data_IF_840154959011
#
_entry.id   IF_840154959011
#
_cell.length_a   1.000
_cell.length_b   1.000
_cell.length_c   1.000
_cell.angle_alpha   90.00
_cell.angle_beta   90.00
_cell.angle_gamma   90.00
#
_symmetry.space_group_name_H-M   'P 1'
#
loop_
_entity.id
_entity.type
_entity.pdbx_description
1 polymer ?
#
# COMPACT_ATOMS: atom_id res chain seq x y z
N UNK A 1 57.67 10.44 -59.95
CA UNK A 1 55.74 10.15 -58.84
C UNK A 1 56.45 10.53 -57.66
N UNK A 2 55.68 11.47 -56.80
CA UNK A 2 56.04 11.90 -55.61
C UNK A 2 54.96 10.40 -54.55
N UNK A 3 55.23 10.56 -53.16
CA UNK A 3 53.97 10.37 -52.63
C UNK A 3 53.02 10.93 -52.01
N UNK A 4 51.51 10.22 -52.23
CA UNK A 4 50.89 11.44 -51.43
C UNK A 4 51.30 11.91 -50.02
N UNK A 5 50.98 13.45 -49.58
CA UNK A 5 50.70 14.03 -48.18
C UNK A 5 49.63 13.21 -47.35
N UNK A 6 50.10 13.15 -46.11
CA UNK A 6 49.24 12.63 -44.81
C UNK A 6 48.06 13.51 -44.53
N UNK A 7 46.49 13.01 -44.83
CA UNK A 7 45.27 14.02 -44.33
C UNK A 7 45.32 14.22 -43.22
N UNK A 8 45.16 15.53 -42.56
CA UNK A 8 44.65 15.89 -41.43
C UNK A 8 44.03 15.28 -40.91
N UNK A 9 43.23 15.50 -39.24
CA UNK A 9 42.65 14.66 -38.60
C UNK A 9 41.05 16.07 -38.63
N UNK A 10 39.93 15.72 -38.75
CA UNK A 10 39.30 16.78 -38.47
C UNK A 10 38.98 17.68 -37.39
N UNK A 11 38.58 19.05 -37.37
CA UNK A 11 38.74 19.76 -35.86
C UNK A 11 37.35 19.16 -35.26
N UNK A 12 37.92 18.93 -33.66
CA UNK A 12 37.05 18.72 -32.99
C UNK A 12 35.56 19.15 -32.78
N UNK A 13 34.36 18.73 -32.70
CA UNK A 13 33.06 19.21 -32.59
C UNK A 13 32.96 20.71 -31.16
N UNK A 14 32.39 21.75 -31.90
CA UNK A 14 32.03 22.81 -31.41
C UNK A 14 31.57 22.38 -29.37
N UNK A 15 31.85 23.63 -28.24
CA UNK A 15 31.54 22.83 -26.90
C UNK A 15 30.19 22.84 -26.99
N UNK A 16 29.42 21.58 -26.19
CA UNK A 16 27.92 21.93 -25.94
C UNK A 16 27.42 23.31 -25.38
N UNK A 17 26.12 24.10 -25.76
CA UNK A 17 25.81 25.26 -25.56
C UNK A 17 25.38 24.94 -23.44
N UNK A 18 25.33 26.46 -23.04
CA UNK A 18 25.31 25.99 -21.11
C UNK A 18 24.12 25.68 -21.41
N UNK A 19 23.87 25.52 -20.20
CA UNK A 19 22.64 24.91 -19.81
C UNK A 19 21.66 26.12 -19.01
N UNK A 20 20.93 27.07 -19.59
CA UNK A 20 19.96 27.62 -19.33
C UNK A 20 19.98 28.87 -19.99
N UNK A 21 18.80 29.04 -20.68
CA UNK A 21 18.23 29.81 -21.52
C UNK A 21 17.29 29.10 -22.83
N UNK A 22 16.09 28.89 -22.00
CA UNK A 22 14.71 28.56 -22.47
C UNK A 22 14.16 29.65 -22.18
N UNK A 23 13.42 29.99 -23.44
CA UNK A 23 12.82 31.40 -23.86
C UNK A 23 11.55 31.76 -22.31
N UNK A 24 11.25 32.77 -21.95
CA UNK A 24 10.66 33.19 -20.37
C UNK A 24 9.59 32.69 -21.33
N UNK A 25 9.12 32.20 -19.83
CA UNK A 25 7.62 31.46 -20.21
C UNK A 25 6.52 32.73 -19.90
N UNK A 26 5.71 33.07 -21.04
CA UNK A 26 4.41 34.28 -20.83
C UNK A 26 4.03 34.33 -19.78
N UNK A 27 4.04 35.57 -19.17
CA UNK A 27 3.33 35.60 -17.68
C UNK A 27 1.53 35.42 -18.36
N UNK A 28 0.87 34.40 -18.57
CA UNK A 28 -0.39 34.22 -18.21
C UNK A 28 -1.20 33.54 -17.02
N UNK A 29 -2.63 33.69 -17.15
CA UNK A 29 -3.27 33.28 -16.03
C UNK A 29 -3.08 31.95 -15.43
N UNK A 30 -2.90 31.26 -14.60
CA UNK A 30 -2.47 29.88 -14.27
C UNK A 30 -3.75 29.07 -14.14
N UNK A 31 -3.89 27.91 -15.50
CA UNK A 31 -5.11 27.20 -15.82
C UNK A 31 -4.99 25.93 -14.28
N UNK A 32 -5.78 25.25 -14.01
CA UNK A 32 -5.88 24.15 -13.21
C UNK A 32 -5.10 23.10 -13.95
N UNK A 33 -3.93 22.60 -12.97
CA UNK A 33 -2.95 21.53 -13.97
C UNK A 33 -4.01 20.34 -13.82
N UNK A 34 -3.68 19.23 -15.06
CA UNK A 34 -4.19 18.27 -14.91
C UNK A 34 -3.28 17.17 -15.34
N UNK A 35 -3.27 16.21 -13.72
CA UNK A 35 -2.46 15.36 -13.85
C UNK A 35 -2.01 14.07 -14.24
N UNK A 36 -1.84 14.10 -15.39
CA UNK A 36 -1.53 12.79 -16.33
C UNK A 36 -0.19 11.82 -16.16
N UNK A 37 -0.17 11.15 -16.44
CA UNK A 37 1.25 10.23 -16.35
C UNK A 37 1.58 10.57 -17.75
N UNK A 38 2.82 10.83 -18.25
CA UNK A 38 3.07 10.85 -19.43
C UNK A 38 3.81 9.38 -19.64
N UNK A 39 3.24 9.36 -21.09
CA UNK A 39 3.72 8.01 -21.53
C UNK A 39 4.89 7.75 -22.41
N UNK A 40 6.11 7.67 -22.37
CA UNK A 40 7.42 7.53 -23.15
C UNK A 40 7.17 7.13 -24.51
N UNK A 41 7.30 7.52 -25.58
CA UNK A 41 7.07 7.63 -26.69
C UNK A 41 7.90 5.88 -27.18
N UNK A 42 7.29 5.07 -27.02
CA UNK A 42 7.48 3.65 -27.27
C UNK A 42 7.42 3.16 -28.74
N UNK A 43 7.96 3.59 -29.62
CA UNK A 43 7.82 2.48 -31.18
C UNK A 43 6.51 2.93 -32.01
N UNK A 44 6.65 2.30 -33.28
CA UNK A 44 6.00 2.30 -34.52
C UNK A 44 4.70 1.27 -33.34
N UNK A 45 3.15 1.47 -33.29
CA UNK A 45 2.49 0.61 -33.67
C UNK A 45 1.52 0.59 -32.07
N UNK A 46 1.73 2.39 -31.40
CA UNK A 46 0.76 2.26 -30.33
C UNK A 46 -0.33 3.16 -30.54
N UNK A 47 -1.27 3.61 -30.48
CA UNK A 47 -2.62 4.39 -30.39
C UNK A 47 -2.21 6.23 -30.99
N UNK A 48 -0.91 6.03 -29.66
CA UNK A 48 -0.19 7.51 -29.98
C UNK A 48 0.31 7.77 -31.15
N UNK A 49 0.73 6.93 -31.78
CA UNK A 49 1.63 7.33 -33.55
C UNK A 49 0.77 7.54 -34.51
N UNK A 50 -0.70 6.93 -34.42
CA UNK A 50 -1.51 6.79 -35.52
C UNK A 50 -2.86 8.12 -35.33
N UNK A 51 -2.47 8.97 -34.14
CA UNK A 51 -4.15 9.82 -34.09
C UNK A 51 -4.06 10.49 -34.90
N UNK A 52 -5.37 11.01 -35.45
CA UNK A 52 -5.94 12.32 -36.27
C UNK A 52 -5.86 13.10 -35.84
N UNK A 53 -5.99 14.90 -36.62
CA UNK A 53 -5.97 15.98 -36.05
C UNK A 53 -7.04 16.32 -35.17
N UNK A 54 -6.91 16.50 -34.18
CA UNK A 54 -7.85 16.97 -33.25
C UNK A 54 -8.25 18.38 -33.71
N UNK A 55 -10.05 18.12 -33.52
CA UNK A 55 -10.52 19.72 -33.90
C UNK A 55 -10.05 20.53 -32.91
N UNK A 56 -10.27 21.96 -33.76
CA UNK A 56 -9.82 22.78 -32.63
C UNK A 56 -10.62 23.25 -31.68
N UNK A 57 -9.72 23.71 -30.60
CA UNK A 57 -10.76 24.01 -28.94
C UNK A 57 -10.63 25.16 -28.85
N UNK A 58 -11.72 25.92 -28.36
CA UNK A 58 -12.00 27.05 -28.02
C UNK A 58 -10.94 27.60 -26.50
N UNK A 59 -9.65 27.82 -27.01
CA UNK A 59 -9.07 27.98 -25.74
C UNK A 59 -9.22 29.39 -24.98
N UNK A 60 -10.31 30.45 -25.47
CA UNK A 60 -10.62 31.35 -24.47
C UNK A 60 -11.62 30.73 -23.44
N UNK A 61 -12.35 29.99 -23.84
CA UNK A 61 -13.54 29.50 -23.19
C UNK A 61 -12.67 28.37 -21.71
N UNK A 62 -11.88 28.06 -22.51
CA UNK A 62 -10.64 26.82 -21.63
C UNK A 62 -10.09 27.79 -20.61
N UNK A 63 -9.37 28.79 -21.32
CA UNK A 63 -9.04 29.88 -19.82
C UNK A 63 -10.12 30.72 -19.13
N UNK A 64 -11.06 31.00 -19.53
CA UNK A 64 -12.03 31.50 -18.89
C UNK A 64 -12.70 30.53 -17.86
N UNK A 65 -12.51 29.53 -18.41
CA UNK A 65 -13.66 28.23 -17.63
C UNK A 65 -12.24 27.74 -16.17
N UNK A 66 -10.86 27.43 -16.86
CA UNK A 66 -9.90 26.97 -16.05
C UNK A 66 -9.05 27.81 -15.23
N UNK A 67 -9.19 28.96 -15.50
CA UNK A 67 -8.23 30.18 -14.62
C UNK A 67 -8.10 29.84 -13.26
N UNK A 68 -7.53 29.47 -12.76
CA UNK A 68 -7.23 29.55 -10.98
C UNK A 68 -7.74 31.11 -11.04
N UNK A 69 -8.88 31.40 -10.24
CA UNK A 69 -9.20 32.94 -10.11
C UNK A 69 -8.19 33.04 -8.57
N UNK A 70 -7.96 33.99 -8.22
CA UNK A 70 -6.79 34.35 -7.30
C UNK A 70 -7.94 34.79 -6.36
N UNK A 71 -8.32 33.55 -4.92
CA UNK A 71 -9.40 34.10 -4.30
C UNK A 71 -9.07 35.40 -3.16
N UNK A 72 -10.11 37.15 -3.83
CA UNK A 72 -9.57 38.17 -3.63
C UNK A 72 -10.10 39.30 -4.30
N UNK A 73 -11.12 39.16 -4.77
CA UNK A 73 -12.32 40.30 -5.62
C UNK A 73 -13.43 40.21 -5.97
N UNK A 74 -14.84 40.41 -4.26
CA UNK A 74 -15.86 40.34 -4.30
C UNK A 74 -15.39 41.81 -4.32
N UNK A 75 -16.06 42.62 -5.39
CA UNK A 75 -16.75 43.93 -5.24
C UNK A 75 -17.20 44.77 -3.42
N UNK A 76 -16.96 45.50 -3.65
CA UNK A 76 -18.14 46.51 -2.51
C UNK A 76 -18.96 47.26 -2.31
N UNK A 77 -20.72 46.05 -1.96
CA UNK A 77 -21.86 47.31 -2.27
C UNK A 77 -21.62 48.09 -0.87
N UNK A 78 -21.74 49.39 -1.42
CA UNK A 78 -21.87 50.78 -0.74
C UNK A 78 -23.59 50.53 0.09
N UNK A 79 -23.00 51.01 1.57
CA UNK A 79 -23.32 51.96 2.69
C UNK A 79 -23.16 52.05 3.84
N UNK A 80 -23.03 52.45 4.38
CA UNK A 80 -21.68 54.13 5.05
C UNK A 80 -21.07 53.71 6.94
N UNK A 81 -20.42 54.14 7.09
CA UNK A 81 -19.83 54.93 8.06
C UNK A 81 -19.95 54.69 9.86
N UNK A 82 -19.05 53.57 10.68
CA UNK A 82 -18.53 53.28 11.46
C UNK A 82 -17.53 53.01 11.74
N UNK A 83 -16.63 54.04 12.63
CA UNK A 83 -14.96 53.94 12.81
C UNK A 83 -15.07 52.91 13.85
N UNK A 84 -13.61 52.61 13.76
CA UNK A 84 -12.78 52.24 15.08
C UNK A 84 -11.64 50.93 14.86
N UNK A 85 -10.80 51.32 15.50
CA UNK A 85 -9.22 50.57 15.72
C UNK A 85 -8.85 49.56 14.97
N UNK A 86 -7.93 49.54 14.34
CA UNK A 86 -6.84 48.83 15.02
C UNK A 86 -7.01 46.90 14.77
N UNK A 87 -6.17 46.41 13.39
CA UNK A 87 -6.39 44.98 13.67
C UNK A 87 -5.43 44.69 12.22
N UNK A 88 -3.98 44.46 12.34
CA UNK A 88 -2.79 44.22 11.43
C UNK A 88 -3.48 43.17 10.84
N UNK A 89 -3.92 42.71 9.72
CA UNK A 89 -3.87 41.74 9.01
C UNK A 89 -2.77 40.84 8.34
N UNK A 90 -1.88 39.94 8.85
CA UNK A 90 -1.02 39.21 8.35
C UNK A 90 -1.44 38.71 7.19
N UNK A 91 -0.82 38.96 6.14
CA UNK A 91 -1.05 38.12 5.16
C UNK A 91 -0.80 37.72 5.38
N UNK A 92 -1.52 35.79 5.61
CA UNK A 92 -0.68 34.57 5.14
C UNK A 92 -0.05 34.71 3.91
N UNK A 93 1.31 34.67 3.71
CA UNK A 93 2.41 34.16 2.53
C UNK A 93 1.77 33.15 1.86
N UNK A 94 1.16 33.01 0.91
CA UNK A 94 0.85 31.91 -0.03
C UNK A 94 2.17 31.09 -0.31
N UNK A 95 1.98 29.93 0.55
CA UNK A 95 3.43 29.42 0.28
C UNK A 95 3.17 28.02 -0.89
N UNK A 96 4.21 27.57 -1.49
CA UNK A 96 4.05 27.27 -2.60
C UNK A 96 4.28 25.29 -1.72
N UNK A 97 2.82 25.27 -2.46
CA UNK A 97 2.77 23.90 -2.13
C UNK A 97 3.33 22.80 -3.00
N UNK A 98 4.21 22.38 -2.40
CA UNK A 98 5.36 21.00 -2.55
C UNK A 98 4.32 19.70 -3.11
N UNK A 99 3.58 19.25 -2.15
CA UNK A 99 2.58 18.35 -2.12
C UNK A 99 1.09 18.99 -2.16
N UNK A 100 0.26 18.19 -3.18
CA UNK A 100 -1.02 18.21 -3.56
C UNK A 100 -1.71 18.43 -2.05
N UNK A 101 -2.85 19.02 -2.18
CA UNK A 101 -3.74 19.10 -0.77
C UNK A 101 -4.47 17.89 -0.14
N UNK A 102 -4.24 16.75 -1.11
CA UNK A 102 -5.24 15.54 -0.93
C UNK A 102 -3.97 14.99 0.19
N UNK A 103 -2.46 15.04 -0.31
CA UNK A 103 -1.68 14.29 0.37
C UNK A 103 -1.32 14.94 1.49
N UNK A 104 -1.24 16.44 1.67
CA UNK A 104 -0.75 17.56 2.54
C UNK A 104 -1.93 16.87 3.70
N UNK A 105 -3.27 16.69 3.49
CA UNK A 105 -4.07 16.49 4.74
C UNK A 105 -3.89 15.04 5.22
N UNK A 106 -3.73 14.32 4.49
CA UNK A 106 -3.72 12.71 5.11
C UNK A 106 -2.33 12.93 5.58
N UNK A 107 -1.34 13.49 5.78
CA UNK A 107 0.33 13.46 6.59
C UNK A 107 -0.07 14.10 7.70
N UNK A 108 -0.98 15.43 7.43
CA UNK A 108 -1.88 16.23 8.54
C UNK A 108 -2.34 15.64 9.63
N UNK A 109 -3.21 14.84 9.22
CA UNK A 109 -4.49 13.62 9.99
C UNK A 109 -3.37 13.22 10.85
N UNK A 110 -2.53 12.63 9.91
CA UNK A 110 -1.53 11.41 10.64
C UNK A 110 -0.79 12.05 12.11
N UNK A 111 -0.03 13.47 11.49
CA UNK A 111 0.75 13.92 12.56
C UNK A 111 -0.19 14.30 13.83
N UNK A 112 -1.07 14.75 13.28
CA UNK A 112 -2.33 15.09 15.01
C UNK A 112 -2.13 14.21 15.87
N UNK A 113 -2.24 12.64 15.65
CA UNK A 113 -2.10 11.03 16.56
C UNK A 113 -0.60 11.52 17.16
N UNK A 114 0.67 12.32 16.70
CA UNK A 114 1.93 12.32 16.60
C UNK A 114 2.58 13.46 17.11
N UNK A 115 1.72 14.33 17.64
CA UNK A 115 2.04 15.69 18.28
C UNK A 115 2.58 15.77 19.44
N UNK A 116 3.96 15.99 19.70
CA UNK A 116 4.88 16.16 21.41
C UNK A 116 5.01 14.83 21.40
N UNK A 117 5.39 13.78 20.29
CA UNK A 117 5.79 12.27 20.93
C UNK A 117 6.97 11.96 20.46
N UNK A 118 7.66 13.35 20.13
CA UNK A 118 9.24 12.87 19.44
C UNK A 118 9.35 11.42 18.38
N UNK A 119 8.87 12.01 17.11
CA UNK A 119 8.75 10.65 16.58
C UNK A 119 10.16 10.22 15.68
N UNK A 120 10.75 11.13 15.54
CA UNK A 120 11.59 10.91 14.73
C UNK A 120 13.32 10.27 15.64
N UNK A 121 13.34 10.99 16.64
CA UNK A 121 13.56 10.16 17.89
C UNK A 121 13.50 8.79 17.89
N UNK A 122 12.35 8.64 17.92
CA UNK A 122 11.66 7.41 17.95
C UNK A 122 11.50 6.35 17.37
N UNK A 123 11.62 6.36 16.03
CA UNK A 123 11.93 5.85 15.10
C UNK A 123 13.37 5.44 14.73
N UNK A 124 14.22 6.55 15.05
CA UNK A 124 15.71 6.22 15.40
C UNK A 124 16.20 5.38 15.82
N UNK A 125 15.77 5.52 17.65
CA UNK A 125 16.14 4.59 18.62
C UNK A 125 15.57 3.26 18.69
N UNK A 126 13.67 3.20 17.88
CA UNK A 126 12.93 1.84 18.20
C UNK A 126 12.54 1.71 19.19
N UNK A 127 11.74 3.01 19.77
CA UNK A 127 11.67 2.94 20.92
C UNK A 127 10.26 2.37 21.04
N UNK A 128 10.09 1.56 21.58
CA UNK A 128 8.74 0.86 21.66
C UNK A 128 8.13 1.94 23.08
N UNK A 129 8.28 2.23 23.71
CA UNK A 129 7.67 2.81 24.84
C UNK A 129 7.16 4.10 24.10
N UNK A 130 7.31 4.92 23.02
CA UNK A 130 6.51 5.91 22.46
C UNK A 130 6.13 5.48 21.06
N UNK A 131 5.82 3.88 20.30
CA UNK A 131 5.54 3.63 18.85
C UNK A 131 5.18 2.66 18.85
N UNK A 132 3.58 1.98 19.21
CA UNK A 132 3.21 1.06 18.78
C UNK A 132 2.90 0.20 17.49
N UNK A 133 2.05 -1.05 17.04
CA UNK A 133 2.36 -1.35 16.01
C UNK A 133 1.68 -0.87 15.11
N UNK A 134 0.24 -0.02 15.52
CA UNK A 134 -0.75 0.95 14.84
C UNK A 134 0.11 2.11 14.47
N UNK A 135 1.16 2.66 15.39
CA UNK A 135 1.65 3.75 15.03
C UNK A 135 2.99 3.72 13.80
N UNK A 136 3.70 2.43 13.30
CA UNK A 136 4.25 1.87 12.64
C UNK A 136 3.83 2.20 11.42
N UNK A 137 2.29 1.18 11.14
CA UNK A 137 1.76 1.03 10.28
C UNK A 137 1.10 2.51 9.67
N UNK A 138 1.05 3.37 10.18
CA UNK A 138 0.80 5.20 10.00
C UNK A 138 1.81 5.28 9.68
N UNK A 139 2.98 5.42 10.20
CA UNK A 139 4.21 5.74 9.60
C UNK A 139 4.61 5.56 8.37
N UNK A 140 4.23 4.40 8.07
CA UNK A 140 4.66 3.58 6.63
C UNK A 140 3.88 4.38 5.35
N UNK A 141 2.77 4.55 6.30
CA UNK A 141 1.15 5.15 5.09
C UNK A 141 1.82 6.49 4.34
N UNK A 142 2.49 7.74 5.53
CA UNK A 142 2.36 8.66 5.63
C UNK A 142 4.35 8.85 5.71
N UNK A 143 5.20 7.50 5.17
CA UNK A 143 6.37 8.19 4.66
C UNK A 143 6.17 8.82 3.47
N UNK A 144 7.65 9.53 3.22
CA UNK A 144 8.11 9.63 1.65
C UNK A 144 8.10 9.14 0.73
N UNK A 145 7.10 8.68 -0.47
CA UNK A 145 7.19 8.16 -1.41
C UNK A 145 8.69 8.42 -2.24
N UNK A 146 9.21 7.37 -3.14
CA UNK A 146 10.30 7.28 -3.47
C UNK A 146 10.32 8.99 -4.60
N UNK A 147 9.67 9.28 -5.50
CA UNK A 147 9.13 10.49 -6.16
C UNK A 147 9.28 11.62 -5.17
N UNK A 148 8.96 11.61 -3.84
CA UNK A 148 8.90 12.65 -2.85
C UNK A 148 10.20 13.12 -2.33
N UNK A 149 11.14 11.81 -2.08
CA UNK A 149 12.23 11.67 -1.66
C UNK A 149 13.13 12.59 -2.93
N UNK A 150 13.10 12.34 -4.11
CA UNK A 150 13.91 12.97 -4.86
C UNK A 150 13.14 14.33 -5.19
N UNK A 151 12.28 14.33 -4.93
CA UNK A 151 11.82 16.12 -5.21
C UNK A 151 12.46 16.82 -4.14
N UNK A 152 12.28 16.17 -2.68
CA UNK A 152 12.62 16.85 -1.57
C UNK A 152 14.67 16.80 -0.89
N UNK A 153 15.11 15.75 -1.62
CA UNK A 153 16.55 15.76 -1.58
C UNK A 153 17.38 17.00 -1.42
N UNK A 154 17.42 17.81 -2.47
CA UNK A 154 17.95 18.90 -2.52
C UNK A 154 17.72 20.03 -1.67
N UNK A 155 16.65 20.50 -1.08
CA UNK A 155 16.44 20.89 0.38
C UNK A 155 16.70 20.31 1.48
N UNK A 156 17.18 18.93 1.51
CA UNK A 156 17.69 17.85 2.88
C UNK A 156 19.07 18.07 3.16
N UNK A 157 19.86 18.65 1.38
CA UNK A 157 21.11 18.20 1.67
C UNK A 157 22.01 19.50 1.55
N UNK A 158 21.11 21.24 1.28
CA UNK A 158 22.09 22.01 1.24
C UNK A 158 20.93 23.12 2.19
N UNK A 159 20.96 23.30 3.42
CA UNK A 159 20.47 24.19 4.54
C UNK A 159 20.04 25.42 4.23
N UNK A 160 20.74 26.24 2.85
CA UNK A 160 20.64 27.58 1.94
C UNK A 160 19.20 27.51 1.83
N UNK A 161 18.89 26.56 0.98
CA UNK A 161 17.69 26.05 0.02
C UNK A 161 16.48 25.54 0.98
N UNK A 162 16.88 24.95 2.09
CA UNK A 162 15.55 24.75 2.92
C UNK A 162 14.93 26.10 3.75
N UNK A 163 16.14 26.93 3.78
CA UNK A 163 15.85 28.31 4.32
C UNK A 163 14.74 29.31 2.95
N UNK A 164 15.38 29.30 2.24
CA UNK A 164 14.46 29.65 1.05
C UNK A 164 13.20 29.29 0.71
N UNK A 165 12.58 28.29 1.60
CA UNK A 165 10.81 28.31 1.33
C UNK A 165 10.60 27.88 2.66
N UNK A 166 9.43 28.73 2.85
CA UNK A 166 8.44 28.72 4.10
C UNK A 166 7.87 26.70 4.34
N UNK A 167 8.06 25.74 4.58
CA UNK A 167 7.79 24.79 5.05
C UNK A 167 6.54 24.33 5.54
N UNK A 168 5.45 23.92 5.34
CA UNK A 168 4.39 23.69 6.15
C UNK A 168 4.42 22.20 6.55
N UNK A 169 3.57 22.01 7.60
CA UNK A 169 4.06 20.92 8.76
C UNK A 169 4.06 19.48 7.85
N UNK A 170 3.08 19.48 7.11
CA UNK A 170 3.66 17.91 5.83
C UNK A 170 4.92 18.08 5.19
N UNK A 171 5.14 19.01 4.89
CA UNK A 171 6.51 19.03 3.85
C UNK A 171 7.59 19.08 5.02
N UNK A 172 7.65 19.45 6.32
CA UNK A 172 8.33 19.75 7.18
C UNK A 172 8.45 17.99 7.44
N UNK A 173 7.71 17.31 7.80
CA UNK A 173 7.37 16.24 8.16
C UNK A 173 8.29 15.31 7.43
N UNK A 174 8.07 15.47 5.98
CA UNK A 174 8.49 14.73 4.97
C UNK A 174 9.81 14.60 4.44
N UNK A 175 10.61 16.33 4.95
CA UNK A 175 11.97 16.36 5.04
C UNK A 175 12.47 15.67 6.31
N UNK A 176 12.19 15.58 7.30
CA UNK A 176 12.51 15.11 8.69
C UNK A 176 12.85 13.58 8.00
N UNK A 177 11.42 12.94 8.08
CA UNK A 177 11.30 11.44 7.77
C UNK A 177 12.54 10.88 6.38
N UNK A 178 12.40 12.03 5.69
CA UNK A 178 13.77 11.52 4.37
C UNK A 178 14.93 11.65 4.74
N UNK A 179 15.43 12.39 5.64
CA UNK A 179 16.19 12.32 6.09
C UNK A 179 17.03 11.15 7.22
N UNK A 180 15.82 10.02 7.75
CA UNK A 180 16.69 9.11 8.21
C UNK A 180 16.64 8.24 7.10
N UNK A 181 18.05 7.38 7.55
CA UNK A 181 18.64 6.15 6.99
C UNK A 181 18.03 5.10 7.23
N UNK A 182 17.55 4.73 5.57
CA UNK A 182 17.20 3.34 5.96
C UNK A 182 15.75 3.16 6.00
N UNK A 183 14.70 4.38 5.74
CA UNK A 183 13.29 4.67 6.84
C UNK A 183 12.33 3.29 6.28
N UNK A 184 12.37 2.80 5.14
CA UNK A 184 11.45 1.49 4.94
C UNK A 184 11.78 0.41 5.82
N UNK A 185 13.23 0.20 5.75
CA UNK A 185 14.24 -1.15 6.86
C UNK A 185 13.75 -0.80 7.80
N UNK A 186 14.12 0.50 8.60
CA UNK A 186 14.06 0.53 9.99
C UNK A 186 12.55 0.78 10.15
N UNK A 187 11.56 0.69 9.49
CA UNK A 187 10.09 0.72 9.73
C UNK A 187 9.42 -0.91 9.67
N UNK A 188 10.21 -1.37 8.68
CA UNK A 188 9.98 -2.96 8.40
C UNK A 188 10.12 -3.75 9.83
N UNK A 189 11.67 -3.46 9.89
CA UNK A 189 12.37 -4.20 11.51
C UNK A 189 12.05 -3.74 12.75
N UNK A 190 11.32 -2.75 12.90
CA UNK A 190 10.29 -2.25 14.04
C UNK A 190 8.99 -2.84 14.23
N UNK A 191 8.64 -3.16 13.34
CA UNK A 191 7.11 -3.51 13.17
C UNK A 191 7.19 -5.00 13.28
N UNK A 192 8.39 -6.07 12.75
CA UNK A 192 9.41 -6.87 13.13
C UNK A 192 9.55 -7.33 14.81
N UNK A 193 9.81 -6.38 15.19
CA UNK A 193 10.72 -6.07 17.02
C UNK A 193 9.60 -6.22 17.54
N UNK A 194 8.49 -5.01 17.54
CA UNK A 194 7.09 -4.96 18.10
C UNK A 194 6.41 -6.50 18.15
N UNK A 195 5.67 -7.10 16.73
CA UNK A 195 5.47 -8.26 16.71
C UNK A 195 5.58 -9.57 16.82
N UNK A 196 7.23 -10.02 17.05
CA UNK A 196 7.68 -11.14 17.19
C UNK A 196 7.27 -12.07 18.28
N UNK A 197 7.65 -11.47 19.28
CA UNK A 197 6.92 -11.97 20.37
C UNK A 197 5.62 -12.79 20.68
N UNK A 198 4.45 -12.11 19.90
CA UNK A 198 3.35 -12.60 19.80
C UNK A 198 3.03 -13.72 18.51
N UNK A 199 3.74 -13.38 17.21
CA UNK A 199 3.98 -14.25 16.20
C UNK A 199 4.27 -15.55 16.93
N UNK A 200 5.16 -15.34 17.43
CA UNK A 200 6.31 -16.93 17.79
C UNK A 200 5.54 -17.70 18.67
N UNK A 201 4.55 -16.67 20.01
CA UNK A 201 4.11 -17.64 20.81
C UNK A 201 2.75 -18.30 20.01
N UNK A 202 2.33 -17.53 18.55
CA UNK A 202 1.51 -17.86 18.41
C UNK A 202 1.21 -19.32 17.73
N UNK A 203 2.78 -19.44 16.79
CA UNK A 203 3.44 -20.50 15.71
C UNK A 203 3.98 -21.69 17.09
N UNK A 204 4.05 -21.62 18.13
CA UNK A 204 4.51 -22.76 19.11
C UNK A 204 3.27 -23.02 19.87
N UNK A 205 2.22 -22.27 19.79
CA UNK A 205 1.18 -22.49 20.18
C UNK A 205 0.43 -23.92 19.40
N UNK A 206 0.37 -23.34 17.90
CA UNK A 206 -0.31 -23.98 17.08
C UNK A 206 0.48 -25.43 17.01
N UNK A 207 1.82 -25.20 17.15
CA UNK A 207 2.54 -26.47 16.40
C UNK A 207 2.49 -27.29 17.51
N UNK A 208 2.46 -27.17 19.00
CA UNK A 208 1.97 -27.27 20.17
C UNK A 208 0.82 -28.23 20.38
N UNK A 209 -0.42 -27.41 19.80
CA UNK A 209 -1.66 -28.33 19.53
C UNK A 209 -1.55 -29.46 18.47
N UNK A 210 -1.04 -29.21 17.19
CA UNK A 210 -1.00 -29.82 16.42
C UNK A 210 -0.28 -31.47 17.11
N UNK A 211 0.91 -31.29 17.91
CA UNK A 211 1.93 -32.29 18.27
C UNK A 211 1.00 -33.52 19.40
N UNK A 212 0.32 -32.23 20.47
CA UNK A 212 -0.97 -33.03 21.20
C UNK A 212 -1.62 -33.75 20.03
N UNK A 213 -2.41 -33.30 19.54
CA UNK A 213 -3.18 -34.00 18.53
C UNK A 213 -2.68 -35.34 18.03
N UNK A 214 -1.58 -35.31 17.32
CA UNK A 214 -0.83 -36.62 16.83
C UNK A 214 -0.36 -37.46 17.68
N UNK A 215 -0.27 -37.52 18.81
CA UNK A 215 0.14 -37.94 19.94
C UNK A 215 -1.18 -38.44 20.48
N UNK A 216 -1.76 -37.68 21.02
CA UNK A 216 -3.28 -38.94 21.23
C UNK A 216 -3.91 -39.71 20.46
N UNK A 217 -3.98 -39.20 18.86
CA UNK A 217 -4.30 -40.39 17.62
C UNK A 217 -3.64 -41.57 17.91
N UNK A 218 -2.04 -41.32 18.17
CA UNK A 218 -0.86 -42.20 17.95
C UNK A 218 -1.17 -43.20 19.06
N UNK A 219 -1.12 -42.80 20.41
CA UNK A 219 -1.58 -43.19 21.73
C UNK A 219 -3.00 -43.54 21.95
N UNK A 220 -3.97 -43.71 20.89
CA UNK A 220 -5.13 -44.20 21.22
C UNK A 220 -5.44 -45.63 20.90
N UNK A 221 -5.54 -46.51 22.04
CA UNK A 221 -5.45 -47.85 21.82
C UNK A 221 -7.30 -48.19 21.31
N UNK A 222 -7.77 -47.30 21.62
CA UNK A 222 -9.64 -47.83 20.69
C UNK A 222 -9.66 -46.89 19.24
N UNK A 223 -8.90 -45.78 18.87
CA UNK A 223 -8.98 -45.96 17.68
C UNK A 223 -8.98 -47.04 16.55
N UNK A 224 -7.74 -47.82 16.82
CA UNK A 224 -7.83 -48.81 15.97
C UNK A 224 -9.06 -49.97 16.09
N UNK A 225 -9.01 -50.10 17.37
CA UNK A 225 -10.72 -51.39 17.10
C UNK A 225 -12.31 -50.42 16.43
N UNK A 226 -11.97 -49.52 16.72
CA UNK A 226 -13.07 -48.33 15.89
C UNK A 226 -12.59 -49.08 14.65
N UNK A 227 -12.07 -48.11 14.15
CA UNK A 227 -11.65 -48.69 12.50
C UNK A 227 -11.87 -50.02 11.89
N UNK A 228 -11.34 -50.68 13.05
CA UNK A 228 -11.53 -52.35 12.33
C UNK A 228 -13.07 -52.35 12.73
N UNK A 229 -13.95 -52.31 13.38
CA UNK A 229 -15.45 -52.53 13.36
C UNK A 229 -16.12 -51.84 12.39
N UNK A 230 -15.81 -50.54 11.91
CA UNK A 230 -15.75 -49.82 11.11
C UNK A 230 -15.62 -50.35 9.45
N UNK A 231 -14.54 -51.00 9.26
CA UNK A 231 -14.30 -51.64 8.02
C UNK A 231 -14.85 -53.26 8.00
N UNK A 232 -15.10 -53.62 9.00
CA UNK A 232 -15.61 -55.19 9.34
C UNK A 232 -17.23 -54.49 8.65
N UNK A 233 -18.02 -53.47 8.87
CA UNK A 233 -18.99 -53.34 8.84
C UNK A 233 -19.55 -53.52 7.60
N UNK A 234 -18.60 -52.01 6.87
CA UNK A 234 -18.41 -51.67 5.29
C UNK A 234 -18.56 -52.87 4.79
N UNK A 235 -17.42 -53.62 5.10
CA UNK A 235 -17.27 -54.74 4.16
C UNK A 235 -18.66 -55.78 4.26
N UNK A 236 -18.98 -56.03 5.04
CA UNK A 236 -20.16 -56.70 5.40
C UNK A 236 -21.50 -55.90 4.53
N UNK A 237 -21.37 -55.02 4.42
CA UNK A 237 -22.58 -53.84 3.56
C UNK A 237 -22.29 -54.03 2.04
N UNK A 238 -21.20 -54.32 1.79
CA UNK A 238 -20.78 -53.78 0.68
C UNK A 238 -20.63 -55.39 -0.22
N UNK A 239 -20.81 -56.35 0.36
CA UNK A 239 -20.43 -57.34 -0.10
C UNK A 239 -21.27 -58.01 -0.89
N UNK A 240 -20.73 -58.60 -2.22
CA UNK A 240 -20.81 -58.99 -3.46
C UNK A 240 -20.30 -57.31 -4.29
N UNK A 241 -20.16 -56.19 -4.32
CA UNK A 241 -20.42 -55.15 -4.86
C UNK A 241 -18.87 -54.74 -5.15
N UNK A 242 -17.94 -54.13 -6.15
CA UNK A 242 -16.85 -53.68 -6.25
C UNK A 242 -16.22 -52.95 -4.94
N UNK A 243 -17.28 -52.70 -4.30
CA UNK A 243 -16.58 -51.78 -2.74
C UNK A 243 -16.74 -52.61 -1.68
N UNK A 244 -16.55 -53.94 -1.67
CA UNK A 244 -16.32 -55.01 -0.95
C UNK A 244 -15.14 -55.56 -0.85
N UNK A 245 -14.73 -55.92 0.49
CA UNK A 245 -13.26 -56.56 0.37
C UNK A 245 -12.40 -55.51 0.87
N UNK A 246 -12.50 -54.59 1.50
CA UNK A 246 -11.96 -53.58 1.25
C UNK A 246 -10.90 -53.65 2.47
N UNK A 247 -9.41 -53.32 2.55
CA UNK A 247 -8.68 -53.45 3.31
C UNK A 247 -8.09 -52.43 4.16
N UNK A 248 -9.06 -50.99 3.45
CA UNK A 248 -9.33 -49.62 4.67
C UNK A 248 -9.65 -48.73 3.72
N UNK A 249 -9.83 -48.04 4.56
CA UNK A 249 -10.89 -46.86 4.01
C UNK A 249 -10.23 -45.41 4.26
N UNK A 250 -10.55 -43.88 3.43
CA UNK A 250 -10.39 -42.93 3.83
C UNK A 250 -10.98 -41.98 5.18
N UNK A 251 -10.28 -41.16 5.86
CA UNK A 251 -11.11 -40.58 6.97
C UNK A 251 -12.64 -39.87 6.66
N UNK A 252 -12.65 -39.64 5.69
CA UNK A 252 -13.88 -38.95 5.34
C UNK A 252 -15.07 -40.36 5.17
N UNK A 253 -15.55 -41.67 4.89
CA UNK A 253 -15.87 -42.61 5.20
C UNK A 253 -16.48 -42.31 6.73
N UNK A 254 -16.03 -41.73 7.38
CA UNK A 254 -16.64 -41.78 8.63
C UNK A 254 -17.26 -40.60 8.96
N UNK A 255 -17.41 -40.26 8.20
CA UNK A 255 -18.36 -38.59 8.27
C UNK A 255 -20.11 -39.50 7.46
N UNK A 256 -19.56 -40.21 6.57
CA UNK A 256 -20.86 -41.37 5.67
C UNK A 256 -21.98 -42.72 6.95
N UNK A 257 -21.14 -42.59 8.12
CA UNK A 257 -21.63 -43.32 8.59
C UNK A 257 -23.22 -43.03 9.49
N UNK A 258 -22.79 -41.63 9.80
CA UNK A 258 -24.11 -40.34 9.88
C UNK A 258 -25.34 -40.55 9.11
N UNK A 259 -24.92 -40.70 7.61
CA UNK A 259 -25.44 -40.39 6.77
C UNK A 259 -26.57 -41.65 5.98
N UNK A 260 -25.34 -43.17 6.52
CA UNK A 260 -26.31 -44.25 5.45
C UNK A 260 -27.42 -44.65 7.05
N UNK A 261 -28.24 -44.91 6.24
CA UNK A 261 -29.80 -45.36 7.50
C UNK A 261 -29.90 -46.72 7.24
N UNK A 262 -30.76 -47.30 8.33
CA UNK A 262 -31.25 -48.29 8.24
C UNK A 262 -32.88 -47.88 6.97
N UNK A 263 -33.08 -49.36 6.34
CA UNK A 263 -34.12 -49.27 5.78
C UNK A 263 -35.29 -49.14 6.86
N UNK A 264 -37.25 -48.69 6.42
CA UNK A 264 -37.71 -49.12 7.93
C UNK A 264 -38.36 -50.32 7.10
N UNK A 265 -39.14 -50.88 8.29
CA UNK A 265 -40.00 -52.06 8.22
C UNK A 265 -40.90 -52.44 8.96
N UNK A 266 -41.81 -52.94 8.34
CA UNK A 266 -43.00 -53.41 9.76
C UNK A 266 -42.66 -53.62 11.61
N UNK A 267 -41.11 -54.76 11.61
CA UNK A 267 -40.50 -54.67 12.94
C UNK A 267 -39.90 -53.50 13.29
N UNK A 268 -39.22 -52.83 12.42
CA UNK A 268 -38.60 -51.14 13.08
C UNK A 268 -39.26 -50.16 11.97
N UNK A 269 -40.42 -49.47 12.70
CA UNK A 269 -40.78 -48.12 11.95
C UNK A 269 -39.62 -46.92 12.18
N UNK A 270 -38.63 -46.94 13.11
CA UNK A 270 -37.82 -45.59 12.99
C UNK A 270 -36.51 -46.12 11.82
N UNK A 271 -35.97 -45.02 11.43
CA UNK A 271 -34.68 -45.05 10.63
C UNK A 271 -33.98 -45.28 11.52
N UNK A 272 -32.75 -45.93 11.97
CA UNK A 272 -31.19 -45.61 12.78
C UNK A 272 -30.08 -45.42 12.11
N UNK A 273 -29.01 -44.88 12.08
CA UNK A 273 -28.24 -44.49 11.43
C UNK A 273 -26.77 -45.35 11.54
N UNK A 274 -26.03 -45.50 10.89
CA UNK A 274 -24.80 -46.62 10.80
C UNK A 274 -24.41 -46.44 12.02
N UNK A 275 -23.95 -45.34 12.34
CA UNK A 275 -23.56 -44.60 13.24
C UNK A 275 -23.82 -45.09 14.65
N UNK A 276 -25.38 -45.08 14.86
CA UNK A 276 -26.32 -45.28 16.19
C UNK A 276 -25.93 -47.36 16.06
N UNK A 277 -25.74 -47.78 14.97
CA UNK A 277 -25.41 -49.30 15.08
C UNK A 277 -24.18 -49.82 15.99
N UNK A 278 -23.12 -49.22 14.97
CA UNK A 278 -21.61 -49.23 15.87
C UNK A 278 -21.29 -48.62 16.97
N UNK A 279 -22.28 -47.37 17.51
CA UNK A 279 -22.44 -47.13 18.64
C UNK A 279 -23.08 -48.27 20.32
N UNK A 280 -23.52 -49.25 19.53
CA UNK A 280 -24.19 -49.62 20.62
C UNK A 280 -22.84 -51.54 20.88
#
# INVERSE_FOLDING_TARGET
MRPPAPLLPPPPPPPPPPPGGGPARPAGPQLRALHWKKVQPSGKGTLWSSLPKAPPIDEAALRELFTVKAAGGQKPTAAPAGGGAGGSAVKKEQQPALLDVKRSNQIQIALAKFKGRGILAAVLALDETVLKQDDIARLRECSPSAEEVEMLSPFGEDPRLKETVRWGPAESFLLDMAAVPRLSQRLACFLSKLTFEQRKKDAEAQVEAINKAVQCLRGSKTLPLLLALVLQVGNALNAGTPRGAAAGFTSEALGKLAETKSTVSDARPAQTSLLHYVAR
#
